data_IF_322935064190
#
_entry.id   IF_322935064190
#
_cell.length_a   1.000
_cell.length_b   1.000
_cell.length_c   1.000
_cell.angle_alpha   90.00
_cell.angle_beta   90.00
_cell.angle_gamma   90.00
#
_symmetry.space_group_name_H-M   'P 1'
#
loop_
_entity.id
_entity.type
_entity.pdbx_description
1 polymer ?
#
# COMPACT_ATOMS: atom_id res chain seq x y z
N UNK A 1 -5.52 -14.52 -5.88
CA UNK A 1 -6.04 -12.99 -5.76
C UNK A 1 -5.38 -13.24 -4.40
N UNK A 2 -4.44 -11.73 -4.18
CA UNK A 2 -3.56 -12.01 -3.33
C UNK A 2 -3.51 -10.91 -2.56
N UNK A 3 -4.20 -9.92 -3.01
CA UNK A 3 -4.63 -8.71 -2.54
C UNK A 3 -6.19 -8.00 -2.07
N UNK A 4 -7.18 -7.43 -1.12
CA UNK A 4 -8.04 -7.41 -0.83
C UNK A 4 -7.88 -5.49 -0.59
N UNK A 5 -9.28 -4.71 -1.44
CA UNK A 5 -8.98 -3.70 -1.13
C UNK A 5 -10.61 -3.27 -0.46
N UNK A 6 -10.93 -2.11 0.33
CA UNK A 6 -11.91 -1.64 0.36
C UNK A 6 -12.00 -0.21 1.30
N UNK A 7 -13.01 0.65 0.73
CA UNK A 7 -12.82 2.18 0.95
C UNK A 7 -14.50 2.43 1.37
N UNK A 8 -14.51 3.28 2.50
CA UNK A 8 -15.40 3.63 3.12
C UNK A 8 -15.31 5.31 3.53
N UNK A 9 -16.53 6.01 4.01
CA UNK A 9 -16.16 7.27 4.38
C UNK A 9 -15.82 7.72 5.54
N UNK A 10 -16.53 6.38 6.34
CA UNK A 10 -15.65 6.39 7.66
C UNK A 10 -14.61 5.56 8.28
N UNK A 11 -14.05 5.91 8.82
CA UNK A 11 -12.87 5.06 9.77
C UNK A 11 -13.18 4.32 10.64
N UNK A 12 -14.53 4.57 11.69
CA UNK A 12 -14.92 3.41 12.59
C UNK A 12 -15.41 2.62 11.88
N UNK A 13 -16.02 2.37 10.58
CA UNK A 13 -17.08 1.29 10.22
C UNK A 13 -15.66 0.76 8.94
N UNK A 14 -14.75 1.34 8.54
CA UNK A 14 -14.00 0.73 8.09
C UNK A 14 -12.96 -0.36 9.05
N UNK A 15 -12.67 0.13 10.19
CA UNK A 15 -11.95 -0.59 11.60
C UNK A 15 -13.13 -2.28 11.88
N UNK A 16 -14.32 -1.55 12.07
CA UNK A 16 -15.28 -2.77 12.19
C UNK A 16 -14.98 -3.90 10.87
N UNK A 17 -15.68 -3.28 9.87
CA UNK A 17 -15.15 -4.06 8.61
C UNK A 17 -14.40 -5.16 8.59
N UNK A 18 -13.22 -4.16 8.62
CA UNK A 18 -11.87 -5.18 8.83
C UNK A 18 -11.32 -6.37 9.54
N UNK A 19 -11.73 -5.83 11.06
CA UNK A 19 -12.04 -6.85 11.73
C UNK A 19 -12.92 -8.06 11.44
N UNK A 20 -14.21 -7.70 10.80
CA UNK A 20 -15.34 -8.41 10.59
C UNK A 20 -14.63 -9.50 9.38
N UNK A 21 -14.09 -9.01 8.26
CA UNK A 21 -13.43 -9.94 7.38
C UNK A 21 -12.19 -11.09 7.81
N UNK A 22 -11.46 -10.02 8.63
CA UNK A 22 -10.66 -10.97 9.40
C UNK A 22 -10.93 -12.66 9.97
N UNK A 23 -11.98 -12.11 10.89
CA UNK A 23 -12.61 -13.20 11.60
C UNK A 23 -13.15 -14.42 10.39
N UNK A 24 -14.26 -13.80 9.20
CA UNK A 24 -14.63 -14.65 8.52
C UNK A 24 -13.94 -15.21 7.38
N UNK A 25 -12.65 -14.25 7.11
CA UNK A 25 -11.34 -15.45 6.49
C UNK A 25 -10.91 -16.60 7.06
N UNK A 26 -10.28 -15.97 8.76
CA UNK A 26 -9.47 -16.83 9.19
C UNK A 26 -10.86 -17.97 9.79
N UNK A 27 -11.88 -18.16 9.54
CA UNK A 27 -12.85 -19.92 10.07
C UNK A 27 -12.20 -20.00 8.52
N UNK A 28 -12.32 -19.24 7.27
CA UNK A 28 -12.00 -20.05 5.92
C UNK A 28 -10.38 -20.61 6.24
N UNK A 29 -9.81 -20.56 6.99
CA UNK A 29 -7.95 -21.10 7.07
C UNK A 29 -7.55 -19.91 5.99
N UNK A 30 -7.62 -18.62 6.22
CA UNK A 30 -7.28 -17.59 5.38
C UNK A 30 -6.91 -16.34 6.65
N UNK A 31 -5.83 -16.63 6.64
CA UNK A 31 -4.78 -14.99 7.63
C UNK A 31 -4.90 -13.75 7.04
N UNK A 32 -5.09 -13.10 6.81
CA UNK A 32 -5.23 -11.43 6.16
C UNK A 32 -4.03 -11.00 7.06
N UNK A 33 -2.60 -10.96 6.34
CA UNK A 33 -1.70 -9.80 6.45
C UNK A 33 -1.40 -9.24 6.21
N UNK A 34 -0.30 -7.60 6.43
CA UNK A 34 0.46 -6.82 5.62
C UNK A 34 -0.89 -5.39 5.43
N UNK A 35 -1.25 -4.96 6.53
CA UNK A 35 -2.39 -4.51 6.42
C UNK A 35 -1.60 -2.89 6.31
N UNK A 36 -2.33 -2.40 5.51
CA UNK A 36 -1.97 -0.90 4.60
C UNK A 36 -3.46 0.21 4.53
N UNK A 37 -2.99 1.21 5.35
CA UNK A 37 -4.46 2.31 4.91
C UNK A 37 -4.19 3.53 4.68
N UNK A 38 -5.19 4.54 3.52
CA UNK A 38 -4.80 5.73 3.80
C UNK A 38 -4.98 7.04 5.16
N UNK A 39 -5.75 6.08 6.29
CA UNK A 39 -5.49 6.88 7.49
C UNK A 39 -4.97 6.30 8.10
N UNK A 40 -4.01 6.65 9.00
CA UNK A 40 -3.52 6.67 10.45
C UNK A 40 -4.04 6.08 11.22
N UNK A 41 -4.97 6.68 11.78
CA UNK A 41 -6.38 5.62 12.84
C UNK A 41 -6.21 4.29 12.49
N UNK A 42 -6.56 4.62 11.35
CA UNK A 42 -7.17 2.51 10.76
C UNK A 42 -6.08 1.78 10.92
N UNK A 43 -4.60 2.24 10.47
CA UNK A 43 -3.54 1.22 10.43
C UNK A 43 -3.30 1.19 12.12
N UNK A 44 -2.95 2.25 13.26
CA UNK A 44 -2.89 2.03 14.63
C UNK A 44 -3.71 0.93 14.99
N UNK A 45 -4.79 1.10 14.23
CA UNK A 45 -5.66 -0.27 15.39
C UNK A 45 -5.45 -1.23 15.37
N UNK A 46 -4.16 -1.68 14.10
CA UNK A 46 -3.06 -3.04 13.89
C UNK A 46 -2.61 -3.18 14.79
N UNK A 47 -2.11 -4.62 15.43
CA UNK A 47 -0.82 -5.28 15.67
C UNK A 47 0.54 -4.87 14.95
N UNK A 48 1.65 -4.10 14.98
CA UNK A 48 2.67 -4.12 14.66
C UNK A 48 3.12 -5.43 13.79
N UNK A 49 2.81 -6.38 14.19
CA UNK A 49 3.38 -7.54 13.36
C UNK A 49 2.02 -7.72 12.24
N UNK A 50 1.14 -7.47 11.97
CA UNK A 50 0.25 -7.34 11.12
C UNK A 50 0.17 -6.39 9.62
N UNK A 51 0.73 -5.18 9.99
CA UNK A 51 0.94 -3.93 9.56
C UNK A 51 2.05 -4.27 8.15
N UNK A 52 1.58 -4.02 7.00
CA UNK A 52 2.86 -4.18 5.86
C UNK A 52 4.28 -3.98 6.46
N UNK A 53 5.26 -4.16 5.98
CA UNK A 53 6.83 -4.10 6.17
C UNK A 53 6.99 -2.75 6.23
N UNK A 54 6.53 -2.04 5.02
CA UNK A 54 6.15 -0.53 4.58
C UNK A 54 5.86 0.76 5.62
N UNK A 55 5.06 -0.25 6.13
CA UNK A 55 4.39 0.42 7.27
C UNK A 55 4.91 0.68 8.58
N UNK A 56 5.74 -0.67 8.75
CA UNK A 56 6.31 -0.95 10.41
C UNK A 56 7.33 0.22 10.18
N UNK A 57 8.16 0.45 9.14
CA UNK A 57 9.40 1.11 8.91
C UNK A 57 8.93 2.58 9.40
N UNK A 58 7.72 3.23 9.37
CA UNK A 58 7.02 4.63 9.40
C UNK A 58 6.37 4.40 10.56
N UNK A 59 6.31 3.32 11.05
CA UNK A 59 5.78 3.38 12.62
C UNK A 59 6.47 4.03 14.21
N UNK A 60 7.82 4.38 13.74
CA UNK A 60 8.20 5.09 14.90
C UNK A 60 8.54 6.28 14.41
N UNK A 61 8.68 7.23 13.49
CA UNK A 61 9.02 8.59 13.23
C UNK A 61 7.39 9.09 13.12
N UNK A 62 7.06 9.57 14.25
CA UNK A 62 6.06 10.76 14.33
C UNK A 62 5.04 11.68 13.47
N UNK A 63 6.33 12.11 12.30
CA UNK A 63 6.17 13.14 11.76
C UNK A 63 6.73 12.79 9.86
N UNK A 64 6.66 11.62 9.62
CA UNK A 64 7.20 10.88 8.40
C UNK A 64 5.93 10.66 7.75
N UNK A 65 5.97 11.17 6.30
CA UNK A 65 4.50 10.61 5.58
C UNK A 65 4.36 9.50 5.19
N UNK A 66 3.06 8.81 5.01
CA UNK A 66 2.32 7.64 4.60
C UNK A 66 3.26 6.83 3.11
N UNK A 67 3.51 5.57 3.19
CA UNK A 67 4.87 4.94 2.59
C UNK A 67 3.70 5.18 1.16
N UNK A 68 4.62 5.25 -0.56
CA UNK A 68 3.75 4.73 -1.54
C UNK A 68 4.27 3.33 -1.75
N UNK A 69 2.67 2.75 -1.95
CA UNK A 69 2.97 0.97 -1.83
C UNK A 69 2.88 0.44 -3.40
N UNK A 70 3.03 -0.64 -3.66
CA UNK A 70 2.60 -1.35 -5.15
C UNK A 70 1.11 -1.46 -4.45
N UNK A 71 -0.02 -1.10 -5.43
CA UNK A 71 -1.40 -1.40 -5.04
C UNK A 71 -1.78 -1.62 -6.24
N UNK A 72 -3.03 -2.59 -6.40
CA UNK A 72 -3.37 -3.13 -8.18
C UNK A 72 -2.75 -2.82 -9.38
N UNK A 73 -1.20 -3.03 -9.40
CA UNK A 73 -0.22 -3.21 -10.17
C UNK A 73 0.41 -1.98 -10.58
N UNK A 74 -0.36 -0.51 -9.92
CA UNK A 74 0.50 0.60 -9.93
C UNK A 74 0.75 1.31 -8.39
N UNK A 75 1.67 2.25 -8.14
CA UNK A 75 2.25 2.62 -6.97
C UNK A 75 1.19 3.60 -6.19
N UNK A 76 0.10 3.24 -5.39
CA UNK A 76 -0.69 4.05 -4.25
C UNK A 76 0.07 4.98 -3.19
N UNK A 77 -0.37 6.22 -3.59
CA UNK A 77 0.00 7.29 -2.35
C UNK A 77 -0.68 6.79 -0.83
N UNK A 78 -0.53 6.16 -0.15
CA UNK A 78 -1.30 6.71 0.98
C UNK A 78 -2.19 7.84 1.52
N UNK A 79 -0.94 9.22 1.48
CA UNK A 79 -1.22 10.12 2.23
C UNK A 79 -2.20 10.64 1.58
N UNK A 80 -2.01 11.01 0.31
CA UNK A 80 -2.48 11.68 -0.75
C UNK A 80 -4.43 10.64 -0.99
N UNK A 81 -4.25 9.23 -0.39
CA UNK A 81 -5.71 8.39 -1.30
C UNK A 81 -5.35 8.41 -2.87
N UNK A 82 -4.31 8.32 -3.83
CA UNK A 82 -3.89 8.71 -4.80
C UNK A 82 -3.18 7.17 -5.27
N UNK A 83 -3.86 6.37 -6.63
CA UNK A 83 -3.31 5.85 -7.31
C UNK A 83 -2.37 6.42 -8.04
N UNK A 84 -0.84 6.45 -8.36
CA UNK A 84 -0.14 6.94 -8.81
C UNK A 84 0.85 5.87 -9.93
N UNK A 85 1.70 6.49 -10.96
CA UNK A 85 2.45 5.75 -11.38
C UNK A 85 3.72 6.20 -11.14
N UNK A 86 4.53 4.96 -11.09
CA UNK A 86 6.01 5.42 -10.56
C UNK A 86 6.07 5.98 -12.63
N UNK A 87 6.05 6.99 -13.01
CA UNK A 87 6.56 7.24 -14.42
C UNK A 87 8.19 8.01 -14.28
N UNK A 88 8.58 7.03 -14.70
CA UNK A 88 10.29 7.65 -14.72
C UNK A 88 9.86 8.36 -16.05
N UNK A 89 10.12 10.24 -15.88
CA UNK A 89 10.48 10.96 -16.81
C UNK A 89 11.51 10.60 -17.75
N UNK A 90 11.47 9.99 -18.98
CA UNK A 90 12.27 10.01 -20.32
C UNK A 90 12.90 11.18 -20.45
N UNK A 91 14.21 11.54 -19.84
CA UNK A 91 14.59 13.52 -20.31
C UNK A 91 14.52 13.09 -21.75
N UNK A 92 15.65 12.73 -22.51
CA UNK A 92 16.35 12.73 -24.00
C UNK A 92 15.69 11.44 -24.56
N UNK A 93 14.90 11.47 -26.07
CA UNK A 93 14.20 10.06 -26.35
C UNK A 93 15.60 9.58 -26.65
N UNK A 94 15.62 7.99 -26.60
CA UNK A 94 16.54 7.25 -26.32
C UNK A 94 16.55 7.02 -27.85
N UNK A 95 17.67 6.93 -28.38
CA UNK A 95 18.10 7.19 -30.03
C UNK A 95 18.64 5.60 -30.23
N UNK A 96 19.05 5.12 -29.10
CA UNK A 96 19.26 3.89 -29.51
C UNK A 96 18.48 2.88 -28.71
N UNK A 97 19.06 1.50 -29.56
CA UNK A 97 18.91 0.27 -28.55
C UNK A 97 19.47 0.35 -27.05
N UNK A 98 20.26 0.29 -27.38
CA UNK A 98 21.43 0.14 -26.02
C UNK A 98 21.04 0.82 -25.12
N UNK A 99 20.56 2.75 -25.10
CA UNK A 99 20.20 3.43 -24.25
C UNK A 99 18.32 2.89 -23.45
N UNK A 100 17.71 2.49 -24.41
CA UNK A 100 16.51 2.16 -24.00
C UNK A 100 16.79 1.22 -22.43
N UNK A 101 17.54 -0.29 -22.90
CA UNK A 101 17.88 -1.22 -22.22
C UNK A 101 19.09 -0.99 -20.68
N UNK A 102 18.92 0.31 -21.04
CA UNK A 102 19.81 0.52 -19.91
C UNK A 102 19.11 1.42 -18.87
N UNK A 103 18.10 2.10 -19.70
CA UNK A 103 17.03 2.73 -19.34
C UNK A 103 15.92 2.20 -17.85
N UNK A 104 15.84 0.80 -18.79
CA UNK A 104 14.64 -0.38 -18.55
C UNK A 104 15.41 -0.88 -17.17
N UNK A 105 16.58 -1.16 -17.24
CA UNK A 105 17.73 -1.92 -16.65
C UNK A 105 18.07 -1.18 -14.43
N UNK A 106 17.70 0.18 -14.66
CA UNK A 106 17.97 0.97 -13.62
C UNK A 106 16.69 1.35 -13.16
#
# INVERSE_FOLDING_TARGET
MDDLYWSDDNEDVVIQRSQELKTAFREACFELSKWVSNSRKVIETWPMEERASVVKELAGMDNIQLPKVKALGVAWDCEQDSLTFACRRQGEKAKTLSEVLSILTS
#
